data_IF_711050574769
#
_entry.id   IF_711050574769
#
_cell.length_a   1.000
_cell.length_b   1.000
_cell.length_c   1.000
_cell.angle_alpha   90.00
_cell.angle_beta   90.00
_cell.angle_gamma   90.00
#
_symmetry.space_group_name_H-M   'P 1'
#
loop_
_entity.id
_entity.type
_entity.pdbx_description
1 polymer ?
#
# COMPACT_ATOMS: atom_id res chain seq x y z
N UNK A 1 -14.12 44.44 -12.48
CA UNK A 1 -14.42 43.92 -11.26
C UNK A 1 -14.73 42.17 -11.69
N UNK A 2 -15.78 41.51 -12.73
CA UNK A 2 -16.00 40.20 -13.50
C UNK A 2 -14.40 39.81 -14.07
N UNK A 3 -13.30 40.39 -14.28
CA UNK A 3 -12.33 40.14 -15.19
C UNK A 3 -11.07 39.55 -13.92
N UNK A 4 -10.92 39.97 -12.54
CA UNK A 4 -10.33 39.36 -11.39
C UNK A 4 -11.09 37.94 -10.77
N UNK A 5 -12.23 37.98 -10.94
CA UNK A 5 -13.19 37.19 -10.18
C UNK A 5 -12.58 35.93 -10.96
N UNK A 6 -12.85 36.04 -12.57
CA UNK A 6 -12.70 35.11 -13.47
C UNK A 6 -11.16 34.37 -13.30
N UNK A 7 -10.33 35.19 -12.83
CA UNK A 7 -8.87 34.65 -12.90
C UNK A 7 -8.69 33.98 -11.50
N UNK A 8 -8.95 34.29 -10.54
CA UNK A 8 -9.40 34.31 -9.42
C UNK A 8 -9.54 32.57 -8.95
N UNK A 9 -11.26 32.54 -10.11
CA UNK A 9 -11.95 30.97 -9.94
C UNK A 9 -10.76 29.92 -10.68
N UNK A 10 -10.16 30.51 -11.77
CA UNK A 10 -9.26 29.59 -12.77
C UNK A 10 -8.14 29.71 -12.09
N UNK A 11 -7.43 30.22 -10.95
CA UNK A 11 -6.11 30.34 -10.09
C UNK A 11 -6.74 29.09 -9.30
N UNK A 12 -7.82 28.85 -8.57
CA UNK A 12 -8.34 28.32 -7.52
C UNK A 12 -9.09 26.81 -7.69
N UNK A 13 -9.18 26.64 -8.73
CA UNK A 13 -9.53 25.37 -9.89
C UNK A 13 -8.19 24.68 -10.22
N UNK A 14 -7.32 25.64 -10.66
CA UNK A 14 -5.95 24.85 -10.94
C UNK A 14 -4.79 24.02 -9.77
N UNK A 15 -4.87 25.20 -8.78
CA UNK A 15 -5.10 24.40 -7.33
C UNK A 15 -5.67 23.10 -6.63
N UNK A 16 -6.56 23.28 -6.76
CA UNK A 16 -7.48 21.87 -6.73
C UNK A 16 -7.52 20.78 -7.72
N UNK A 17 -6.77 20.68 -8.68
CA UNK A 17 -6.72 20.02 -9.84
C UNK A 17 -5.48 19.12 -9.25
N UNK A 18 -4.22 20.44 -8.88
CA UNK A 18 -3.01 19.37 -9.05
C UNK A 18 -2.82 19.23 -7.47
N UNK A 19 -3.40 19.61 -6.48
CA UNK A 19 -3.99 18.74 -4.70
C UNK A 19 -4.61 17.65 -5.18
N UNK A 20 -5.72 17.41 -5.61
CA UNK A 20 -6.72 16.41 -5.64
C UNK A 20 -5.67 15.24 -6.34
N UNK A 21 -5.56 15.70 -7.62
CA UNK A 21 -5.11 14.59 -9.08
C UNK A 21 -3.49 13.74 -8.01
N UNK A 22 -2.40 14.85 -7.30
CA UNK A 22 -1.28 14.28 -7.14
C UNK A 22 -1.15 13.37 -5.39
N UNK A 23 -2.31 13.99 -4.85
CA UNK A 23 -2.46 13.52 -3.30
C UNK A 23 -2.97 12.07 -3.51
N UNK A 24 -3.61 11.77 -4.53
CA UNK A 24 -4.59 10.37 -4.56
C UNK A 24 -4.44 9.39 -5.14
N UNK A 25 -3.35 10.22 -6.25
CA UNK A 25 -2.35 8.67 -7.44
C UNK A 25 -1.83 7.78 -6.90
N UNK A 26 -1.94 6.26 -7.23
CA UNK A 26 -1.50 5.30 -6.53
C UNK A 26 0.17 5.47 -6.65
N UNK A 27 1.03 5.22 -5.76
CA UNK A 27 2.17 5.01 -6.22
C UNK A 27 2.39 3.70 -6.95
N UNK A 28 2.86 3.51 -8.49
CA UNK A 28 3.33 3.30 -9.19
C UNK A 28 4.44 2.54 -8.86
N UNK A 29 4.80 1.42 -8.18
CA UNK A 29 6.05 1.33 -7.75
C UNK A 29 5.82 -0.32 -8.54
N UNK A 30 7.28 -1.14 -7.82
CA UNK A 30 7.66 -2.68 -8.21
C UNK A 30 6.52 -2.93 -7.61
N UNK A 31 5.46 -4.08 -7.73
CA UNK A 31 4.61 -4.74 -6.97
C UNK A 31 5.21 -6.17 -6.92
N UNK A 32 6.20 -6.68 -6.69
CA UNK A 32 6.92 -7.87 -6.85
C UNK A 32 8.26 -7.95 -5.84
N UNK A 33 7.72 -8.79 -5.02
CA UNK A 33 8.70 -8.89 -3.71
C UNK A 33 9.36 -10.04 -3.64
N UNK A 34 10.70 -9.87 -4.37
CA UNK A 34 11.52 -11.40 -3.87
C UNK A 34 12.11 -11.39 -2.66
N UNK A 35 11.91 -12.33 -1.93
CA UNK A 35 12.16 -12.65 -0.38
C UNK A 35 12.77 -13.69 -0.40
N UNK A 36 13.93 -14.12 0.54
CA UNK A 36 14.09 -15.59 1.17
C UNK A 36 13.27 -16.28 2.38
N UNK A 37 13.37 -17.04 2.52
CA UNK A 37 13.38 -17.59 3.63
C UNK A 37 14.30 -18.68 4.31
N UNK A 38 14.75 -18.49 5.48
CA UNK A 38 16.09 -19.44 5.83
C UNK A 38 16.08 -20.91 5.65
N UNK A 39 14.98 -21.63 5.54
CA UNK A 39 14.64 -22.56 5.31
C UNK A 39 13.51 -23.08 4.72
N UNK A 40 13.45 -24.31 3.93
CA UNK A 40 12.11 -24.82 3.46
C UNK A 40 11.03 -24.81 4.24
N UNK A 41 9.68 -24.69 4.29
CA UNK A 41 9.02 -24.32 5.94
C UNK A 41 8.42 -26.52 5.34
N UNK A 42 8.37 -27.42 6.55
CA UNK A 42 8.05 -28.03 6.46
C UNK A 42 6.30 -28.75 6.53
N UNK A 43 5.76 -27.20 6.83
CA UNK A 43 4.02 -27.07 6.95
C UNK A 43 3.52 -26.10 6.25
N UNK A 44 2.40 -25.49 6.12
CA UNK A 44 1.55 -24.28 6.26
C UNK A 44 0.24 -24.51 6.95
N UNK A 45 0.12 -26.05 7.87
CA UNK A 45 -1.00 -25.80 8.97
C UNK A 45 -0.57 -24.92 9.93
N UNK A 46 -1.05 -24.14 10.12
CA UNK A 46 -0.88 -23.35 11.46
C UNK A 46 -0.92 -24.29 12.91
N UNK A 47 -1.47 -25.15 12.93
CA UNK A 47 -1.51 -27.04 13.93
C UNK A 47 -0.58 -27.32 13.65
N UNK A 48 0.65 -27.30 12.59
CA UNK A 48 1.34 -28.16 12.79
C UNK A 48 3.01 -27.27 12.22
N UNK A 49 3.00 -26.17 12.40
CA UNK A 49 4.13 -25.29 12.05
C UNK A 49 4.71 -24.99 13.59
N UNK A 50 6.22 -25.39 13.68
CA UNK A 50 7.20 -25.27 14.84
C UNK A 50 8.21 -24.03 14.77
N UNK A 51 8.40 -23.55 13.65
CA UNK A 51 9.24 -22.71 13.33
C UNK A 51 9.20 -21.23 12.83
N UNK A 52 10.46 -20.35 13.11
CA UNK A 52 10.26 -19.05 12.41
C UNK A 52 10.04 -18.72 10.96
N UNK A 53 10.70 -19.26 10.19
CA UNK A 53 10.58 -19.37 8.89
C UNK A 53 9.37 -19.74 8.12
N UNK A 54 8.85 -20.76 8.73
CA UNK A 54 7.37 -21.23 8.74
C UNK A 54 6.35 -20.11 9.03
N UNK A 55 6.41 -19.26 10.04
CA UNK A 55 5.93 -18.25 10.55
C UNK A 55 6.05 -16.99 9.66
N UNK A 56 6.96 -16.50 8.93
CA UNK A 56 7.01 -15.23 8.46
C UNK A 56 6.49 -16.04 7.15
N UNK A 57 6.01 -17.12 6.88
CA UNK A 57 5.14 -17.01 5.67
C UNK A 57 3.52 -17.22 5.92
N UNK A 58 3.63 -18.02 6.85
CA UNK A 58 2.09 -17.67 7.45
C UNK A 58 1.10 -16.40 7.99
N UNK A 59 2.16 -15.19 8.15
CA UNK A 59 1.69 -13.87 8.44
C UNK A 59 1.21 -13.30 7.06
N UNK A 60 1.80 -13.79 6.03
CA UNK A 60 1.47 -13.13 4.54
C UNK A 60 -0.25 -14.11 4.24
N UNK A 61 -0.58 -15.00 4.79
CA UNK A 61 -1.25 -16.23 3.97
C UNK A 61 -2.49 -15.83 4.88
N UNK A 62 -2.55 -15.27 6.44
CA UNK A 62 -3.48 -15.57 7.56
C UNK A 62 -3.20 -14.95 8.87
N UNK A 63 -4.57 -14.24 9.10
CA UNK A 63 -4.47 -12.88 10.21
C UNK A 63 -5.12 -13.34 11.32
N UNK A 64 -4.47 -12.77 12.25
CA UNK A 64 -4.85 -13.27 13.74
C UNK A 64 -6.30 -12.17 14.49
N UNK A 65 -6.52 -12.67 15.91
CA UNK A 65 -7.11 -11.87 15.96
C UNK A 65 -6.61 -10.25 16.69
N UNK A 66 -6.16 -10.00 16.84
CA UNK A 66 -4.75 -9.04 16.91
C UNK A 66 -3.39 -8.93 16.35
N UNK A 67 -3.62 -7.88 15.91
CA UNK A 67 -1.74 -7.52 15.63
C UNK A 67 -0.43 -7.37 17.02
#
# INVERSE_FOLDING_TARGET
MLHNLFRATVFAASIMSVGGVYFAAPAYAEMVFNRGNSADPESLDPHKTSTVYEANILRDLFEGLVM
#
